data_IF_768908457947
#
_entry.id   IF_768908457947
#
_cell.length_a   1.000
_cell.length_b   1.000
_cell.length_c   1.000
_cell.angle_alpha   90.00
_cell.angle_beta   90.00
_cell.angle_gamma   90.00
#
_symmetry.space_group_name_H-M   'P 1'
#
loop_
_entity.id
_entity.type
_entity.pdbx_description
1 polymer ?
#
# COMPACT_ATOMS: atom_id res chain seq x y z
N UNK A 1 16.71 -19.20 15.11
CA UNK A 1 17.65 -19.18 13.96
C UNK A 1 17.22 -17.80 13.52
N UNK A 2 18.21 -16.76 13.87
CA UNK A 2 18.15 -14.78 13.34
C UNK A 2 19.32 -14.99 12.18
N UNK A 3 18.46 -14.75 11.20
CA UNK A 3 19.54 -14.51 9.93
C UNK A 3 19.52 -12.86 9.63
N UNK A 4 20.74 -12.40 9.37
CA UNK A 4 20.97 -10.97 9.16
C UNK A 4 20.19 -10.04 8.74
N UNK A 5 19.43 -9.30 8.89
CA UNK A 5 20.41 -7.88 8.89
C UNK A 5 20.58 -6.54 9.79
N UNK A 6 20.70 -6.91 11.30
CA UNK A 6 20.50 -5.86 12.32
C UNK A 6 21.78 -5.16 12.19
N UNK A 7 21.76 -4.39 11.38
CA UNK A 7 22.42 -3.04 11.62
C UNK A 7 21.84 -1.87 11.10
N UNK A 8 21.12 -1.26 11.78
CA UNK A 8 20.11 -0.05 11.80
C UNK A 8 18.70 0.01 11.52
N UNK A 9 17.94 -0.74 11.70
CA UNK A 9 16.70 -1.44 10.92
C UNK A 9 15.86 -1.45 12.01
N UNK A 10 14.97 -0.48 12.99
CA UNK A 10 13.75 -1.31 13.92
C UNK A 10 12.29 -0.65 13.12
N UNK A 11 12.82 -0.99 11.67
CA UNK A 11 11.40 -0.57 10.47
C UNK A 11 11.20 -1.82 9.65
N UNK A 12 10.23 -1.97 9.55
CA UNK A 12 9.63 -3.33 8.49
C UNK A 12 8.94 -2.02 7.41
N UNK A 13 9.39 -2.34 6.44
CA UNK A 13 8.69 -2.27 4.97
C UNK A 13 8.38 -3.09 3.92
N UNK A 14 6.65 -2.57 4.23
CA UNK A 14 6.20 -3.76 3.29
C UNK A 14 5.18 -3.13 2.54
N UNK A 15 4.74 -4.13 1.23
CA UNK A 15 3.16 -4.04 0.46
C UNK A 15 1.92 -4.11 1.59
N UNK A 16 0.99 -3.41 0.99
CA UNK A 16 -0.12 -3.28 1.47
C UNK A 16 -0.78 -4.79 1.77
N UNK A 17 -0.72 -5.52 0.39
CA UNK A 17 -0.72 -7.14 1.09
C UNK A 17 -0.08 -8.10 2.04
N UNK A 18 1.60 -7.33 2.16
CA UNK A 18 2.09 -7.87 3.05
C UNK A 18 1.70 -7.47 4.29
N UNK A 19 0.93 -6.29 4.73
CA UNK A 19 -0.04 -5.96 5.90
C UNK A 19 -0.73 -6.48 6.36
N UNK A 20 -1.50 -6.61 4.91
CA UNK A 20 -3.05 -7.69 4.80
C UNK A 20 -2.73 -8.88 5.59
N UNK A 21 -1.90 -9.32 5.29
CA UNK A 21 -1.51 -10.92 5.66
C UNK A 21 -1.30 -10.62 7.08
N UNK A 22 -0.02 -10.13 7.79
CA UNK A 22 -0.02 -9.73 8.55
C UNK A 22 -0.74 -9.47 9.97
N UNK A 23 -2.08 -8.37 9.61
CA UNK A 23 -3.11 -8.36 10.17
C UNK A 23 -4.18 -9.70 10.61
N UNK A 24 -4.61 -10.25 9.49
CA UNK A 24 -4.93 -11.42 9.27
C UNK A 24 -4.34 -12.79 10.26
N UNK A 25 -2.67 -12.62 10.34
CA UNK A 25 -2.01 -13.52 10.91
C UNK A 25 -1.97 -13.74 12.52
N UNK A 26 -2.24 -12.33 12.78
CA UNK A 26 -2.06 -11.52 14.34
C UNK A 26 -3.33 -11.63 14.74
N UNK A 27 -4.69 -11.53 14.01
CA UNK A 27 -5.78 -11.53 14.38
C UNK A 27 -6.31 -10.17 14.57
N UNK A 28 -5.34 -8.94 13.97
CA UNK A 28 -5.89 -7.63 14.33
C UNK A 28 -6.57 -7.30 13.32
N UNK A 29 -7.94 -7.01 13.73
CA UNK A 29 -8.77 -6.63 12.13
C UNK A 29 -9.17 -5.15 12.04
N UNK A 30 -8.25 -4.48 12.42
CA UNK A 30 -8.49 -3.23 12.28
C UNK A 30 -6.95 -2.34 12.46
N UNK A 31 -5.97 -1.99 11.80
CA UNK A 31 -4.51 -1.32 11.87
C UNK A 31 -5.32 -0.03 11.53
N UNK A 32 -4.94 0.98 12.03
CA UNK A 32 -4.69 2.76 11.63
C UNK A 32 -5.39 3.01 10.21
N UNK A 33 -6.95 3.47 10.10
CA UNK A 33 -7.57 3.22 8.84
C UNK A 33 -7.03 4.77 7.54
N UNK A 34 -6.16 5.46 8.72
CA UNK A 34 -5.80 6.61 7.89
C UNK A 34 -5.06 6.18 6.61
N UNK A 35 -4.16 4.50 6.84
CA UNK A 35 -3.08 4.04 6.08
C UNK A 35 -4.16 3.25 4.62
N UNK A 36 -5.21 3.41 4.52
CA UNK A 36 -6.25 3.24 3.70
C UNK A 36 -6.32 1.89 3.68
N UNK A 37 -6.05 1.20 4.48
CA UNK A 37 -6.24 -0.77 4.41
C UNK A 37 -8.12 -0.89 4.28
N UNK A 38 -7.94 -1.80 3.60
CA UNK A 38 -9.48 -2.42 3.16
C UNK A 38 -9.59 -3.02 4.75
N UNK A 39 -10.63 -2.54 5.73
CA UNK A 39 -10.92 -3.68 7.16
C UNK A 39 -11.20 -5.25 6.53
N UNK A 40 -9.90 -6.12 7.53
CA UNK A 40 -10.25 -7.41 7.25
C UNK A 40 -11.72 -7.84 7.80
N UNK A 41 -12.16 -8.90 7.00
CA UNK A 41 -13.37 -9.63 7.58
C UNK A 41 -12.93 -11.47 7.72
N UNK A 42 -12.67 -11.51 9.22
CA UNK A 42 -12.85 -12.65 9.47
C UNK A 42 -13.26 -14.11 9.39
N UNK A 43 -14.87 -14.14 8.84
CA UNK A 43 -15.25 -15.02 8.65
C UNK A 43 -14.91 -15.28 7.43
N UNK A 44 -14.33 -14.93 6.30
CA UNK A 44 -13.80 -14.78 5.33
C UNK A 44 -12.39 -15.50 5.05
N UNK A 45 -11.60 -14.39 5.48
CA UNK A 45 -10.40 -14.36 5.29
C UNK A 45 -9.39 -14.90 6.52
N UNK A 46 -9.39 -16.23 5.96
CA UNK A 46 -8.75 -17.08 7.18
C UNK A 46 -7.31 -17.00 7.03
N UNK A 47 -6.41 -17.62 8.20
CA UNK A 47 -4.90 -17.48 8.29
C UNK A 47 -4.12 -18.44 7.27
N UNK A 48 -5.31 -19.56 6.72
CA UNK A 48 -4.76 -20.33 5.22
C UNK A 48 -4.85 -19.52 4.34
N UNK A 49 -5.66 -18.80 3.71
CA UNK A 49 -5.62 -18.23 2.64
C UNK A 49 -4.42 -16.90 2.74
N UNK A 50 -4.18 -16.73 3.96
CA UNK A 50 -3.09 -15.93 4.10
C UNK A 50 -1.47 -16.07 3.81
N UNK A 51 -1.68 -17.64 4.66
CA UNK A 51 -0.53 -18.25 4.44
C UNK A 51 -0.04 -18.81 3.04
N UNK A 52 -1.45 -18.92 2.30
CA UNK A 52 -1.10 -19.43 0.73
C UNK A 52 -0.62 -18.12 -0.36
N UNK A 53 -0.71 -17.07 0.06
CA UNK A 53 -0.84 -15.94 -0.58
C UNK A 53 0.53 -15.74 -1.59
N UNK A 54 1.21 -14.88 -2.00
CA UNK A 54 2.49 -15.15 -2.83
C UNK A 54 3.53 -14.22 -1.42
N UNK A 55 2.81 -13.17 -0.94
CA UNK A 55 3.15 -12.53 -0.24
C UNK A 55 4.20 -12.89 1.15
N UNK A 56 3.56 -14.22 1.63
CA UNK A 56 3.97 -14.77 2.54
C UNK A 56 5.24 -15.42 2.47
N UNK A 57 5.50 -15.41 1.43
CA UNK A 57 7.00 -16.13 0.80
C UNK A 57 7.86 -15.21 1.12
N UNK A 58 7.81 -13.90 0.95
CA UNK A 58 8.11 -12.61 1.05
C UNK A 58 9.36 -12.12 2.08
N UNK A 59 7.86 -12.35 3.26
CA UNK A 59 7.76 -12.25 4.54
C UNK A 59 8.35 -13.29 5.46
N UNK A 60 8.36 -14.17 4.78
CA UNK A 60 9.57 -15.58 5.32
C UNK A 60 10.91 -15.36 5.12
N UNK A 61 11.37 -14.95 4.14
CA UNK A 61 12.46 -14.61 3.76
C UNK A 61 13.34 -13.71 3.66
N UNK A 62 11.84 -12.20 4.60
CA UNK A 62 12.57 -11.38 5.20
C UNK A 62 12.51 -11.94 6.99
N UNK A 63 12.24 -12.86 7.38
CA UNK A 63 12.22 -13.45 8.49
C UNK A 63 11.16 -12.75 9.68
N UNK A 64 10.06 -12.28 8.80
CA UNK A 64 8.63 -11.59 9.63
C UNK A 64 7.93 -12.72 10.00
N UNK A 65 7.74 -14.24 9.26
CA UNK A 65 7.11 -15.48 9.00
C UNK A 65 8.25 -16.38 9.52
N UNK A 66 7.68 -17.22 10.37
CA UNK A 66 8.54 -18.31 10.60
C UNK A 66 7.99 -19.48 9.58
N UNK A 67 8.34 -20.94 9.87
CA UNK A 67 7.99 -21.75 9.11
C UNK A 67 7.00 -22.51 9.17
N UNK A 68 6.25 -22.50 10.89
CA UNK A 68 5.30 -22.58 11.22
C UNK A 68 3.91 -21.63 10.98
N UNK A 69 3.93 -20.62 10.44
CA UNK A 69 3.25 -19.33 10.09
C UNK A 69 3.19 -18.43 10.97
N UNK A 70 3.94 -18.20 11.93
CA UNK A 70 4.38 -17.27 13.28
C UNK A 70 4.69 -16.16 12.74
N UNK A 71 3.94 -14.66 13.57
CA UNK A 71 4.52 -13.92 12.85
C UNK A 71 5.92 -13.32 14.07
N UNK A 72 6.71 -12.64 13.99
CA UNK A 72 7.60 -12.43 14.77
C UNK A 72 7.38 -11.87 15.97
N UNK A 73 7.37 -11.46 16.79
CA UNK A 73 6.79 -11.09 18.16
C UNK A 73 6.97 -9.49 18.24
N UNK A 74 7.84 -8.98 17.60
CA UNK A 74 8.52 -7.65 17.57
C UNK A 74 7.28 -6.58 16.39
N UNK A 75 7.35 -7.53 15.42
CA UNK A 75 6.17 -7.27 14.48
C UNK A 75 4.96 -6.83 14.82
N UNK A 76 4.25 -7.95 15.91
CA UNK A 76 3.18 -8.37 16.33
C UNK A 76 3.25 -7.10 17.75
N UNK A 77 3.83 -7.12 18.13
CA UNK A 77 4.36 -5.35 19.08
C UNK A 77 3.79 -4.23 18.51
N UNK A 78 5.02 -3.95 17.23
CA UNK A 78 4.20 -2.51 16.17
C UNK A 78 2.83 -2.69 15.87
N UNK A 79 2.21 -3.86 15.57
CA UNK A 79 1.12 -3.73 15.02
C UNK A 79 0.09 -3.56 15.98
N UNK A 80 0.47 -4.20 17.45
CA UNK A 80 -0.97 -3.89 18.49
C UNK A 80 -0.76 -2.84 18.55
N UNK A 81 0.53 -1.94 19.15
CA UNK A 81 0.60 -0.62 19.14
C UNK A 81 0.10 0.23 18.24
N UNK A 82 -0.32 0.40 16.66
CA UNK A 82 -1.10 0.91 15.69
C UNK A 82 -1.96 0.76 15.96
N UNK A 83 -2.71 -0.73 16.69
CA UNK A 83 -4.38 -1.23 16.86
C UNK A 83 -4.62 -0.58 18.02
N UNK A 84 -4.43 -0.09 19.14
CA UNK A 84 -4.18 0.23 20.47
C UNK A 84 -4.15 1.71 20.78
N UNK A 85 -3.61 1.99 19.77
CA UNK A 85 -3.13 3.61 19.87
C UNK A 85 -3.99 4.19 21.53
N UNK A 86 -3.22 5.15 22.20
CA UNK A 86 -3.70 5.74 22.55
C UNK A 86 -4.12 7.11 22.31
N UNK A 87 -2.93 7.96 21.42
CA UNK A 87 -2.23 8.97 20.62
C UNK A 87 -1.91 8.60 19.36
N UNK A 88 -2.15 9.49 18.26
CA UNK A 88 -1.75 9.32 17.11
C UNK A 88 -1.53 10.88 16.56
N UNK A 89 -0.16 11.36 15.60
CA UNK A 89 -0.52 11.97 14.68
C UNK A 89 -0.55 11.39 13.64
N UNK A 90 -1.34 11.88 12.66
CA UNK A 90 -1.70 12.02 11.39
C UNK A 90 -1.07 12.94 10.30
N UNK A 91 -0.48 12.56 9.33
CA UNK A 91 -0.06 13.67 8.34
C UNK A 91 -0.29 13.17 7.22
N UNK A 92 -1.11 13.88 6.93
CA UNK A 92 -1.40 13.33 5.15
C UNK A 92 -0.76 14.20 3.96
N UNK A 93 0.34 14.17 3.91
CA UNK A 93 0.89 14.70 2.76
C UNK A 93 0.79 14.46 1.18
N UNK A 94 0.37 15.54 0.60
CA UNK A 94 0.12 15.41 -1.26
C UNK A 94 0.85 16.36 -1.28
N UNK A 95 1.30 15.59 -2.73
CA UNK A 95 2.65 16.28 -3.66
C UNK A 95 1.97 17.06 -4.81
N UNK A 96 2.00 18.44 -5.03
CA UNK A 96 1.37 19.06 -6.36
C UNK A 96 1.12 18.06 -7.31
N UNK A 97 -0.17 17.77 -7.82
CA UNK A 97 0.27 17.21 -9.14
C UNK A 97 0.85 17.62 -10.42
N UNK A 98 1.68 17.24 -11.09
CA UNK A 98 2.45 17.26 -12.15
C UNK A 98 2.03 17.46 -13.21
N UNK A 99 1.44 18.32 -12.90
CA UNK A 99 0.23 19.22 -14.13
C UNK A 99 -0.78 20.43 -13.87
N UNK A 100 -0.90 20.69 -12.95
CA UNK A 100 -1.66 21.71 -12.68
C UNK A 100 -0.69 23.54 -13.13
N UNK A 101 -0.54 23.27 -14.27
CA UNK A 101 -0.26 25.33 -14.58
C UNK A 101 -1.51 26.00 -13.52
N UNK A 102 -1.20 26.80 -12.67
CA UNK A 102 -2.08 27.67 -12.28
C UNK A 102 -2.94 28.85 -13.12
N UNK A 103 -2.44 28.65 -14.22
CA UNK A 103 -2.91 29.19 -15.62
C UNK A 103 -3.98 28.37 -16.66
N UNK A 104 -5.20 28.38 -16.56
CA UNK A 104 -6.31 27.92 -16.86
C UNK A 104 -6.18 27.92 -18.33
N UNK A 105 -5.07 27.74 -19.48
CA UNK A 105 -4.69 28.42 -19.88
C UNK A 105 -4.96 26.56 -20.91
N UNK A 106 -6.07 25.98 -21.84
CA UNK A 106 -5.87 25.02 -22.77
C UNK A 106 -5.13 25.75 -23.77
N UNK A 107 -4.11 24.95 -23.94
CA UNK A 107 -3.02 24.68 -25.38
C UNK A 107 -3.94 24.99 -26.44
N UNK A 108 -3.92 26.09 -27.48
CA UNK A 108 -4.88 25.86 -28.49
C UNK A 108 -4.00 25.15 -29.35
N UNK A 109 -5.23 23.98 -29.55
CA UNK A 109 -5.45 22.65 -30.60
C UNK A 109 -4.62 23.73 -32.02
N UNK A 110 -3.46 23.22 -32.37
CA UNK A 110 -3.04 23.92 -33.47
C UNK A 110 -3.62 23.35 -34.51
N UNK A 111 -4.72 24.33 -35.11
CA UNK A 111 -5.35 24.74 -36.04
C UNK A 111 -4.53 24.57 -37.43
N UNK A 112 -3.95 23.47 -38.11
CA UNK A 112 -3.80 23.00 -39.26
C UNK A 112 -4.84 23.31 -40.03
N UNK A 113 -5.27 24.42 -40.36
CA UNK A 113 -5.82 24.46 -42.06
C UNK A 113 -5.31 24.25 -42.81
N UNK A 114 -5.45 22.77 -43.31
CA UNK A 114 -5.33 22.26 -44.27
C UNK A 114 -6.92 22.40 -45.50
N UNK A 115 -6.49 22.83 -46.28
CA UNK A 115 -7.44 23.33 -47.45
C UNK A 115 -8.89 21.90 -47.73
N UNK A 116 -10.28 22.18 -47.68
CA UNK A 116 -11.28 21.48 -48.33
C UNK A 116 -12.63 22.01 -48.45
N UNK A 117 -12.17 23.29 -49.37
CA UNK A 117 -13.02 23.96 -49.98
C UNK A 117 -13.09 24.74 -51.42
N UNK A 118 -12.18 23.66 -51.89
CA UNK A 118 -12.22 24.08 -53.81
C UNK A 118 -13.09 22.89 -54.37
N UNK A 119 -13.91 23.03 -54.30
CA UNK A 119 -14.84 22.22 -55.05
C UNK A 119 -16.65 22.71 -55.07
N UNK A 120 -17.07 23.69 -55.61
CA UNK A 120 -18.07 24.42 -56.39
C UNK A 120 -17.77 25.07 -57.67
N UNK A 121 -18.66 24.52 -58.74
CA UNK A 121 -18.29 25.02 -59.83
C UNK A 121 -17.47 25.23 -60.78
N UNK A 122 -17.47 24.51 -61.80
CA UNK A 122 -18.40 24.48 -63.54
C UNK A 122 -18.52 22.93 -63.84
#
# INVERSE_FOLDING_TARGET
>A
MRPALWLGGDVLTTTVDGLWALQILTGIEVVAPELGLRPILPSVETPQMALLHPITAELQAAGVIDDSGTVDPIVVEWLTVLARRDVALVIQARSPQRGMNPTGQSSPATRSGGSCWKDRRA
#
